data_IF_435177651752
#
_entry.id   IF_435177651752
#
_cell.length_a   1.000
_cell.length_b   1.000
_cell.length_c   1.000
_cell.angle_alpha   90.00
_cell.angle_beta   90.00
_cell.angle_gamma   90.00
#
_symmetry.space_group_name_H-M   'P 1'
#
loop_
_entity.id
_entity.type
_entity.pdbx_description
1 polymer ?
#
# COMPACT_ATOMS: atom_id res chain seq x y z
N UNK A 1 -47.32 -27.30 45.14
CA UNK A 1 -47.08 -25.92 45.54
C UNK A 1 -45.29 -25.73 45.37
N UNK A 2 -44.86 -26.13 43.68
CA UNK A 2 -43.33 -24.85 43.37
C UNK A 2 -43.56 -24.50 42.56
N UNK A 3 -43.45 -22.92 42.69
CA UNK A 3 -43.51 -22.14 41.36
C UNK A 3 -42.22 -21.86 40.96
N UNK A 4 -41.40 -22.77 40.48
CA UNK A 4 -40.28 -22.91 40.11
C UNK A 4 -40.11 -21.77 39.16
N UNK A 5 -39.78 -20.62 39.39
CA UNK A 5 -39.36 -19.08 39.07
C UNK A 5 -39.39 -18.73 37.72
N UNK A 6 -40.07 -18.57 36.99
CA UNK A 6 -40.13 -18.58 35.50
C UNK A 6 -39.03 -17.29 35.14
N UNK A 7 -38.50 -16.32 35.83
CA UNK A 7 -37.52 -15.19 35.81
C UNK A 7 -36.37 -16.02 35.91
N UNK A 8 -35.81 -17.20 36.29
CA UNK A 8 -34.88 -17.62 35.98
C UNK A 8 -34.47 -18.10 34.45
N UNK A 9 -35.25 -18.21 33.87
CA UNK A 9 -34.99 -19.04 32.23
C UNK A 9 -35.03 -17.97 31.39
N UNK A 10 -35.43 -16.46 31.43
CA UNK A 10 -35.40 -15.38 30.68
C UNK A 10 -33.64 -14.53 31.07
N UNK A 11 -33.33 -15.08 32.25
CA UNK A 11 -31.66 -14.39 32.04
C UNK A 11 -30.58 -15.05 31.31
N UNK A 12 -30.82 -16.19 30.97
CA UNK A 12 -29.55 -16.67 30.04
C UNK A 12 -29.89 -16.45 28.78
N UNK A 13 -30.95 -15.80 27.94
CA UNK A 13 -30.81 -15.00 26.83
C UNK A 13 -30.42 -13.63 26.54
N UNK A 14 -29.35 -13.37 27.14
CA UNK A 14 -28.75 -12.07 27.50
C UNK A 14 -26.74 -11.96 26.65
N UNK A 15 -26.84 -12.94 26.01
CA UNK A 15 -25.19 -12.87 25.51
C UNK A 15 -25.06 -13.98 24.65
N UNK A 16 -25.77 -13.93 23.50
CA UNK A 16 -25.17 -14.07 22.50
C UNK A 16 -24.24 -13.04 21.83
N UNK A 17 -23.27 -12.80 22.46
CA UNK A 17 -22.29 -12.12 21.75
C UNK A 17 -21.57 -12.56 20.69
N UNK A 18 -21.82 -12.43 19.23
CA UNK A 18 -22.09 -12.85 17.94
C UNK A 18 -19.90 -12.45 17.75
N UNK A 19 -19.35 -13.10 17.75
CA UNK A 19 -17.81 -12.49 17.27
C UNK A 19 -18.08 -11.98 16.41
N UNK A 20 -18.28 -10.46 15.59
CA UNK A 20 -18.10 -10.51 14.55
C UNK A 20 -16.45 -9.97 14.11
N UNK A 21 -16.70 -10.47 12.77
CA UNK A 21 -14.81 -10.87 12.06
C UNK A 21 -14.89 -9.23 11.66
N UNK A 22 -13.70 -8.86 11.97
CA UNK A 22 -13.17 -7.37 11.63
C UNK A 22 -12.51 -7.19 10.66
N UNK A 23 -12.90 -8.19 9.90
CA UNK A 23 -12.43 -8.24 8.21
C UNK A 23 -13.79 -7.76 7.67
N UNK A 24 -14.78 -7.36 8.12
CA UNK A 24 -15.99 -6.88 8.01
C UNK A 24 -16.88 -8.12 7.31
N UNK A 25 -18.38 -7.78 6.96
CA UNK A 25 -19.71 -8.63 6.84
C UNK A 25 -19.34 -9.51 5.54
N UNK A 26 -18.44 -9.23 4.61
CA UNK A 26 -18.24 -9.96 3.16
C UNK A 26 -17.37 -10.72 3.58
N UNK A 27 -16.07 -10.68 3.97
CA UNK A 27 -15.15 -11.64 4.26
C UNK A 27 -15.15 -13.05 4.11
N UNK A 28 -14.87 -13.45 2.96
CA UNK A 28 -15.32 -15.30 2.83
C UNK A 28 -14.36 -15.84 2.92
N UNK A 29 -13.41 -16.24 3.62
CA UNK A 29 -12.42 -16.91 3.70
C UNK A 29 -12.29 -17.65 5.52
N UNK A 30 -11.72 -19.20 5.40
CA UNK A 30 -12.00 -19.77 6.43
C UNK A 30 -10.80 -18.61 7.29
N UNK A 31 -11.34 -18.59 8.86
CA UNK A 31 -10.20 -17.97 10.05
C UNK A 31 -8.84 -18.64 10.17
N UNK A 32 -8.57 -19.70 9.52
CA UNK A 32 -8.11 -20.62 9.85
C UNK A 32 -6.63 -20.56 8.61
N UNK A 33 -6.97 -20.11 7.71
CA UNK A 33 -6.58 -19.52 6.60
C UNK A 33 -5.15 -18.55 6.96
N UNK A 34 -5.67 -17.74 7.82
CA UNK A 34 -5.03 -16.71 8.25
C UNK A 34 -4.15 -16.71 9.81
N UNK A 35 -5.62 -17.42 10.72
CA UNK A 35 -5.08 -17.30 12.06
C UNK A 35 -4.85 -18.70 12.55
N UNK A 36 -3.66 -19.00 13.30
CA UNK A 36 -3.50 -20.15 13.88
C UNK A 36 -4.59 -20.54 14.83
N UNK A 37 -4.88 -21.77 15.28
CA UNK A 37 -5.85 -22.05 16.02
C UNK A 37 -5.62 -22.20 17.47
N UNK A 38 -4.24 -22.97 17.75
CA UNK A 38 -3.62 -22.74 18.92
C UNK A 38 -3.39 -21.35 19.63
N UNK A 39 -2.99 -19.97 19.07
CA UNK A 39 -2.35 -18.83 19.41
C UNK A 39 -3.41 -17.58 19.29
N UNK A 40 -4.21 -17.97 17.50
CA UNK A 40 -4.69 -16.75 17.07
C UNK A 40 -4.38 -15.53 16.45
N UNK A 41 -2.53 -16.01 15.84
CA UNK A 41 -1.26 -15.37 14.96
C UNK A 41 -1.40 -15.39 14.13
N UNK A 42 -1.23 -15.04 13.00
CA UNK A 42 -0.77 -15.30 11.65
C UNK A 42 0.61 -15.72 11.79
N UNK A 43 0.82 -16.28 10.65
CA UNK A 43 1.71 -17.18 10.36
C UNK A 43 2.25 -17.14 9.29
N UNK A 44 2.94 -16.01 8.54
CA UNK A 44 3.28 -15.30 7.15
C UNK A 44 3.90 -16.58 6.81
N UNK A 45 4.72 -17.79 7.01
CA UNK A 45 5.35 -18.88 6.25
C UNK A 45 3.80 -19.65 6.10
N UNK A 46 2.79 -19.78 6.58
CA UNK A 46 1.94 -21.16 6.54
C UNK A 46 0.62 -20.45 5.66
N UNK A 47 1.04 -19.22 5.70
CA UNK A 47 -0.31 -18.44 5.18
C UNK A 47 -0.60 -18.63 3.54
N UNK A 48 -1.42 -19.18 3.07
CA UNK A 48 -2.09 -19.81 2.02
C UNK A 48 -2.34 -18.53 0.68
N UNK A 49 -2.95 -17.41 1.48
CA UNK A 49 -3.38 -16.35 0.75
C UNK A 49 -2.17 -15.69 -0.45
N UNK A 50 -2.25 -15.88 -1.70
CA UNK A 50 -1.38 -15.40 -3.03
C UNK A 50 -1.79 -13.57 -3.39
N UNK A 51 -1.09 -12.90 -3.01
CA UNK A 51 -1.68 -11.44 -3.65
C UNK A 51 -1.40 -11.58 -5.62
N UNK A 52 -0.73 -12.73 -6.10
CA UNK A 52 -0.78 -12.48 -7.62
C UNK A 52 -2.21 -13.06 -8.01
N UNK A 53 -3.01 -13.41 -7.07
CA UNK A 53 -4.31 -14.14 -7.66
C UNK A 53 -5.10 -12.32 -7.42
N UNK A 54 -4.40 -11.48 -6.82
CA UNK A 54 -5.84 -9.56 -7.06
C UNK A 54 -4.90 -8.75 -7.85
N UNK A 55 -5.53 -7.55 -8.13
CA UNK A 55 -4.99 -6.63 -8.80
C UNK A 55 -3.70 -5.96 -8.58
N UNK A 56 -3.58 -6.75 -7.16
CA UNK A 56 -2.22 -6.03 -6.85
C UNK A 56 -1.06 -7.22 -6.27
N UNK A 57 -0.35 -6.94 -6.79
CA UNK A 57 0.77 -8.53 -6.70
C UNK A 57 1.76 -7.90 -5.63
N UNK A 58 2.33 -8.06 -5.06
CA UNK A 58 2.75 -7.70 -3.95
C UNK A 58 4.50 -8.35 -4.93
N UNK A 59 5.45 -7.33 -5.44
CA UNK A 59 6.26 -6.81 -6.06
C UNK A 59 7.52 -5.83 -5.38
N UNK A 60 8.94 -6.27 -5.45
CA UNK A 60 9.95 -5.61 -4.62
C UNK A 60 9.86 -5.36 -2.79
N UNK A 61 9.64 -3.81 -3.01
CA UNK A 61 9.68 -3.20 -1.37
C UNK A 61 8.73 -3.66 -0.91
N UNK A 62 7.48 -4.26 -1.62
CA UNK A 62 5.46 -4.10 -1.32
C UNK A 62 5.93 -5.44 -0.87
N UNK A 63 6.67 -6.70 -0.92
CA UNK A 63 7.00 -8.17 -0.24
C UNK A 63 6.86 -8.53 0.69
N UNK A 64 7.49 -7.51 1.76
CA UNK A 64 8.34 -7.76 2.83
C UNK A 64 7.13 -6.89 4.16
N UNK A 65 5.74 -6.15 3.21
CA UNK A 65 4.83 -5.58 4.41
C UNK A 65 4.34 -6.62 4.87
N UNK A 66 4.00 -5.96 6.35
CA UNK A 66 2.73 -6.64 6.94
C UNK A 66 1.05 -5.96 6.32
N UNK A 67 0.13 -7.03 6.83
CA UNK A 67 -0.99 -6.62 6.19
C UNK A 67 -1.89 -5.31 6.33
N UNK A 68 -1.85 -4.47 7.18
CA UNK A 68 -2.02 -3.38 7.98
C UNK A 68 -1.21 -2.40 7.28
N UNK A 69 -0.05 -2.45 6.95
CA UNK A 69 0.52 -1.44 5.96
C UNK A 69 -0.15 -1.00 4.63
N UNK A 70 -0.92 -1.78 4.32
CA UNK A 70 -1.87 -0.88 3.35
C UNK A 70 -3.44 -1.58 3.34
N UNK A 71 -3.53 -2.39 4.39
CA UNK A 71 -5.00 -2.79 4.64
C UNK A 71 -5.21 -1.95 6.55
N UNK A 72 -5.19 -0.97 6.41
CA UNK A 72 -5.33 0.19 7.80
C UNK A 72 -6.54 -0.52 8.28
N UNK A 73 -7.46 -0.82 8.01
CA UNK A 73 -8.99 -0.60 8.55
C UNK A 73 -9.51 -2.29 8.71
N UNK A 74 -8.35 -3.39 7.79
CA UNK A 74 -8.27 -4.72 7.73
C UNK A 74 -9.87 -5.35 7.22
N UNK A 75 -10.05 -4.56 6.50
CA UNK A 75 -11.29 -4.94 5.33
C UNK A 75 -10.59 -5.19 4.08
N UNK A 76 -10.36 -5.91 3.69
CA UNK A 76 -9.09 -6.25 3.04
C UNK A 76 -9.78 -5.49 1.24
N UNK A 77 -10.94 -5.26 0.91
CA UNK A 77 -11.45 -5.19 -0.36
C UNK A 77 -11.60 -3.34 0.08
N UNK A 78 -11.79 -2.50 0.85
CA UNK A 78 -11.02 -1.24 0.83
C UNK A 78 -10.07 -0.40 0.21
N UNK A 79 -9.04 -1.18 0.69
CA UNK A 79 -7.61 -0.89 -0.39
C UNK A 79 -7.37 -0.70 -1.33
N UNK A 80 -7.18 0.62 -1.97
CA UNK A 80 -7.07 1.09 -3.14
C UNK A 80 -5.30 0.52 -3.50
N UNK A 81 -4.97 0.27 -4.79
CA UNK A 81 -4.07 0.14 -5.36
C UNK A 81 -2.96 1.36 -6.37
N UNK A 82 -3.63 2.44 -6.32
CA UNK A 82 -3.03 3.36 -6.79
C UNK A 82 -1.80 4.02 -5.88
N UNK A 83 -0.77 4.33 -6.34
CA UNK A 83 0.33 5.01 -5.76
C UNK A 83 0.06 5.81 -5.03
N UNK A 84 -0.68 6.90 -5.22
CA UNK A 84 -1.45 7.97 -4.58
C UNK A 84 -1.84 7.61 -3.26
N UNK A 85 -2.60 6.18 -3.52
CA UNK A 85 -3.63 6.07 -2.08
C UNK A 85 -2.98 5.77 -1.03
N UNK A 86 -1.43 5.34 -0.87
CA UNK A 86 -0.31 4.86 0.00
C UNK A 86 1.06 5.99 0.22
N UNK A 87 1.16 6.42 -1.20
CA UNK A 87 2.54 6.99 -0.99
C UNK A 87 2.15 8.69 -1.41
N UNK A 88 2.72 9.70 -0.56
CA UNK A 88 2.93 10.90 -0.83
C UNK A 88 3.57 11.33 -2.10
N UNK A 89 3.01 12.66 -2.92
CA UNK A 89 3.19 13.20 -3.97
C UNK A 89 4.62 14.31 -3.25
N UNK A 90 5.94 13.61 -3.64
CA UNK A 90 6.72 14.73 -2.71
C UNK A 90 7.27 15.68 -4.15
N UNK A 91 6.90 15.58 -5.39
CA UNK A 91 7.20 16.21 -6.36
C UNK A 91 6.31 17.57 -6.62
N UNK A 92 5.55 17.32 -5.79
CA UNK A 92 4.59 19.04 -5.87
C UNK A 92 3.62 19.51 -7.11
N UNK A 93 3.74 18.71 -8.33
CA UNK A 93 3.38 18.48 -9.56
C UNK A 93 4.31 18.89 -10.66
N UNK A 94 5.39 18.96 -10.17
CA UNK A 94 6.44 19.33 -11.21
C UNK A 94 7.14 18.51 -12.19
N UNK A 95 6.05 17.31 -12.00
CA UNK A 95 7.00 15.85 -13.17
C UNK A 95 5.35 15.39 -13.29
N UNK A 96 5.39 14.76 -14.38
CA UNK A 96 3.99 14.08 -14.65
C UNK A 96 3.56 12.90 -13.65
N UNK A 97 2.82 12.55 -13.21
CA UNK A 97 2.05 12.27 -11.80
C UNK A 97 2.09 10.39 -12.11
N UNK A 98 2.41 9.80 -13.48
CA UNK A 98 2.68 8.42 -13.85
C UNK A 98 3.89 7.77 -13.03
N UNK A 99 4.16 7.54 -11.82
CA UNK A 99 5.38 6.95 -10.85
C UNK A 99 6.21 5.94 -12.06
N UNK A 100 5.40 5.23 -12.15
CA UNK A 100 6.17 4.21 -13.14
C UNK A 100 6.97 4.48 -13.95
N UNK A 101 6.94 6.08 -14.72
CA UNK A 101 8.03 6.18 -15.78
C UNK A 101 9.11 6.11 -14.86
N UNK A 102 9.49 6.71 -13.90
CA UNK A 102 10.73 7.23 -12.71
C UNK A 102 11.18 5.68 -11.81
N UNK A 103 9.87 5.60 -11.23
CA UNK A 103 10.54 4.83 -9.98
C UNK A 103 9.54 3.15 -10.52
N UNK A 104 10.12 2.26 -9.51
CA UNK A 104 9.84 0.81 -9.89
C UNK A 104 9.52 0.75 -8.04
N UNK A 105 9.21 -0.90 -7.87
CA UNK A 105 8.21 -0.98 -6.30
C UNK A 105 9.97 -1.37 -5.80
N UNK A 106 11.08 -1.37 -6.12
CA UNK A 106 12.15 -1.70 -5.43
C UNK A 106 12.91 -0.94 -4.95
N UNK A 107 12.90 0.21 -6.05
CA UNK A 107 13.42 1.49 -4.85
C UNK A 107 12.80 3.44 -5.54
N UNK A 108 12.72 4.00 -4.77
CA UNK A 108 12.24 5.64 -5.38
C UNK A 108 13.71 6.13 -6.10
N UNK A 109 14.92 5.68 -6.03
CA UNK A 109 15.86 6.16 -6.75
C UNK A 109 16.02 6.08 -8.03
N UNK A 110 16.31 7.30 -8.97
CA UNK A 110 16.48 7.20 -10.50
C UNK A 110 18.08 7.43 -10.64
N UNK A 111 18.23 5.69 -11.05
CA UNK A 111 19.48 6.20 -11.79
C UNK A 111 20.05 6.14 -12.78
N UNK A 112 19.01 6.26 -13.96
CA UNK A 112 19.11 6.62 -15.37
C UNK A 112 18.37 8.01 -15.88
N UNK A 113 19.06 8.75 -14.93
CA UNK A 113 18.44 10.31 -15.26
C UNK A 113 19.10 11.12 -16.60
N UNK A 114 20.38 10.30 -17.09
CA UNK A 114 20.60 10.88 -18.49
C UNK A 114 19.88 10.33 -19.24
N UNK A 115 19.22 9.27 -19.59
CA UNK A 115 18.42 8.30 -20.82
C UNK A 115 17.13 8.98 -20.28
N UNK A 116 16.79 9.67 -19.20
CA UNK A 116 15.52 10.33 -19.10
C UNK A 116 15.61 11.42 -19.97
N UNK A 117 16.64 12.47 -20.01
CA UNK A 117 16.60 13.62 -20.58
C UNK A 117 16.75 13.52 -21.83
N UNK A 118 17.44 12.30 -22.66
CA UNK A 118 17.67 12.05 -24.12
C UNK A 118 16.22 11.40 -24.61
N UNK A 119 15.28 11.48 -23.69
CA UNK A 119 13.46 10.94 -24.12
C UNK A 119 12.49 12.17 -24.38
N UNK A 120 13.03 13.25 -23.24
CA UNK A 120 13.00 14.82 -22.90
C UNK A 120 12.94 15.55 -24.53
N UNK A 121 12.49 16.98 -24.26
CA UNK A 121 12.68 17.99 -25.45
C UNK A 121 14.16 18.29 -25.19
N UNK A 122 14.93 18.09 -23.76
CA UNK A 122 16.48 18.98 -23.53
C UNK A 122 17.26 17.36 -23.24
N UNK A 123 17.57 17.04 -24.49
CA UNK A 123 18.95 16.15 -24.48
C UNK A 123 20.08 16.25 -24.19
N UNK A 124 20.76 15.85 -22.96
CA UNK A 124 21.93 15.74 -22.41
C UNK A 124 23.07 15.60 -23.50
N UNK A 125 22.99 16.53 -24.46
CA UNK A 125 24.40 16.02 -25.56
C UNK A 125 26.18 17.37 -25.52
N UNK A 126 27.03 16.22 -25.79
CA UNK A 126 28.04 17.07 -25.42
C UNK A 126 28.46 17.09 -23.74
N UNK A 127 28.76 18.70 -23.65
CA UNK A 127 29.75 18.45 -22.26
C UNK A 127 28.56 19.25 -21.30
N UNK A 128 27.18 19.63 -22.40
CA UNK A 128 25.60 19.54 -20.99
C UNK A 128 25.78 18.15 -20.12
N UNK A 129 26.24 17.12 -20.13
CA UNK A 129 25.64 15.54 -19.66
C UNK A 129 26.95 16.15 -18.33
N UNK A 130 28.03 17.15 -18.58
CA UNK A 130 28.98 17.26 -17.00
C UNK A 130 28.69 18.69 -16.37
N UNK A 131 27.34 19.32 -17.16
CA UNK A 131 26.82 20.34 -16.16
C UNK A 131 26.48 19.87 -14.89
N UNK A 132 26.41 21.20 -13.63
CA UNK A 132 25.49 20.79 -12.86
C UNK A 132 24.39 20.61 -12.88
N UNK A 133 23.53 19.87 -12.21
CA UNK A 133 21.87 19.85 -12.79
C UNK A 133 21.31 21.18 -11.91
N UNK A 134 22.14 21.63 -11.05
CA UNK A 134 21.32 23.24 -10.56
C UNK A 134 21.35 24.44 -11.93
N UNK A 135 22.19 24.18 -12.38
CA UNK A 135 22.44 25.30 -13.54
C UNK A 135 21.26 25.27 -14.38
N UNK A 136 20.83 24.13 -14.59
CA UNK A 136 19.41 24.31 -15.21
C UNK A 136 17.90 24.13 -14.10
N UNK A 137 17.90 23.20 -13.25
CA UNK A 137 16.88 22.89 -12.23
C UNK A 137 17.01 24.36 -10.65
N UNK A 138 17.05 25.30 -10.92
CA UNK A 138 17.18 26.34 -10.13
C UNK A 138 16.45 26.64 -8.90
N UNK A 139 15.18 26.21 -8.30
CA UNK A 139 14.43 25.43 -7.70
C UNK A 139 14.18 24.35 -7.03
N UNK A 140 14.31 24.11 -5.75
CA UNK A 140 14.20 23.20 -4.61
C UNK A 140 14.85 21.77 -5.12
N UNK A 141 15.85 21.64 -4.52
CA UNK A 141 16.66 20.01 -4.56
C UNK A 141 16.18 19.20 -5.23
N UNK A 142 16.53 17.88 -4.36
CA UNK A 142 16.87 16.87 -5.50
C UNK A 142 14.85 16.35 -5.71
N UNK A 143 13.88 16.82 -5.51
CA UNK A 143 13.20 16.55 -5.66
C UNK A 143 11.83 16.98 -6.20
N UNK A 144 12.10 18.65 -6.89
CA UNK A 144 11.40 19.44 -7.59
C UNK A 144 12.64 19.56 -8.81
N UNK A 145 11.77 19.50 -10.10
CA UNK A 145 12.27 19.63 -10.98
C UNK A 145 11.62 20.90 -12.41
N UNK A 146 11.02 21.94 -11.63
CA UNK A 146 10.96 22.44 -12.58
C UNK A 146 11.83 22.93 -13.45
N UNK A 147 11.26 23.19 -14.73
CA UNK A 147 12.17 23.29 -16.27
C UNK A 147 12.06 24.88 -15.92
N UNK A 148 13.54 25.91 -16.29
CA UNK A 148 13.44 27.10 -17.15
C UNK A 148 12.05 27.74 -18.26
N UNK A 149 11.41 28.37 -17.78
CA UNK A 149 10.33 28.81 -18.28
C UNK A 149 8.97 28.22 -18.44
N UNK A 150 8.74 27.04 -17.37
CA UNK A 150 7.20 26.67 -16.93
C UNK A 150 6.74 27.10 -16.26
#
# INVERSE_FOLDING_TARGET
>A
MHKLSFLIFTFFISSLIFSQSPHGDNFNFDCEECHSTDNWKIDFKTLDFDHSETNFELIGQHKILDCQSCHQTLKFSETKSNCFDCHNNVHQSTVEPNCQQCHNSNSWVVTNIDEMHDMSRFPLLGEHRRADCKQCHTTVNNLLFPTIGA
#
